data_IF_778303035907
#
_entry.id   IF_778303035907
#
_cell.length_a   1.000
_cell.length_b   1.000
_cell.length_c   1.000
_cell.angle_alpha   90.00
_cell.angle_beta   90.00
_cell.angle_gamma   90.00
#
_symmetry.space_group_name_H-M   'P 1'
#
loop_
_entity.id
_entity.type
_entity.pdbx_description
1 polymer ?
#
# COMPACT_ATOMS: atom_id res chain seq x y z
N UNK A 1 -0.66 47.70 -1.35
CA UNK A 1 -0.64 47.18 0.15
C UNK A 1 -0.15 45.83 -0.45
N UNK A 2 1.14 46.16 0.67
CA UNK A 2 2.26 45.09 0.85
C UNK A 2 1.78 44.30 1.88
N UNK A 3 1.49 43.43 1.77
CA UNK A 3 0.79 41.73 2.14
C UNK A 3 2.18 41.57 3.47
N UNK A 4 1.87 41.92 4.65
CA UNK A 4 3.02 41.42 5.11
C UNK A 4 3.18 39.86 5.38
N UNK A 5 4.09 39.51 4.85
CA UNK A 5 4.45 38.18 5.08
C UNK A 5 5.23 37.42 6.48
N UNK A 6 3.78 36.90 6.75
CA UNK A 6 4.00 36.18 8.18
C UNK A 6 5.04 35.22 8.15
N UNK A 7 5.97 35.72 9.12
CA UNK A 7 7.04 34.43 9.28
C UNK A 7 6.78 32.91 9.06
N UNK A 8 6.96 32.35 8.37
CA UNK A 8 6.68 30.80 8.64
C UNK A 8 6.46 30.03 9.92
N UNK A 9 5.71 29.24 10.17
CA UNK A 9 5.76 28.60 11.76
C UNK A 9 6.84 27.42 11.27
N UNK A 10 8.16 27.77 11.76
CA UNK A 10 9.10 26.75 11.78
C UNK A 10 9.17 25.92 13.11
N UNK A 11 8.54 25.68 13.92
CA UNK A 11 8.10 25.08 15.16
C UNK A 11 7.29 23.90 13.73
N UNK A 12 5.94 24.28 14.07
CA UNK A 12 5.36 23.24 13.00
C UNK A 12 5.41 22.80 12.00
N UNK A 13 6.46 23.51 11.22
CA UNK A 13 7.22 22.86 10.50
C UNK A 13 7.88 21.28 10.90
N UNK A 14 8.94 21.52 11.87
CA UNK A 14 9.33 21.06 12.32
C UNK A 14 8.87 19.44 12.89
N UNK A 15 7.99 19.79 13.51
CA UNK A 15 6.84 18.23 13.73
C UNK A 15 6.36 17.80 12.60
N UNK A 16 5.47 18.30 11.83
CA UNK A 16 5.61 17.75 10.44
C UNK A 16 5.94 17.02 9.37
N UNK A 17 7.55 17.46 9.98
CA UNK A 17 8.78 16.92 9.10
C UNK A 17 8.99 15.45 9.82
N UNK A 18 9.36 15.97 11.09
CA UNK A 18 9.71 14.50 12.40
C UNK A 18 8.61 13.34 12.39
N UNK A 19 7.36 13.90 11.90
CA UNK A 19 6.32 13.07 11.77
C UNK A 19 6.51 12.09 10.56
N UNK A 20 6.99 12.68 9.18
CA UNK A 20 7.11 12.02 8.07
C UNK A 20 6.04 11.29 7.55
N UNK A 21 4.96 11.30 7.78
CA UNK A 21 3.60 10.89 7.23
C UNK A 21 3.27 11.95 5.85
N UNK A 22 3.59 13.31 6.02
CA UNK A 22 4.14 14.12 4.59
C UNK A 22 5.20 14.10 4.02
N UNK A 23 4.84 14.12 2.40
CA UNK A 23 6.06 14.80 2.17
C UNK A 23 6.76 16.55 1.85
N UNK A 24 7.98 16.61 1.74
CA UNK A 24 8.56 17.74 2.05
C UNK A 24 7.96 18.58 1.59
N UNK A 25 7.26 18.28 0.02
CA UNK A 25 6.56 19.27 -1.10
C UNK A 25 5.40 19.90 -0.65
N UNK A 26 4.63 18.68 0.22
CA UNK A 26 3.34 18.67 0.26
C UNK A 26 3.39 19.72 1.90
N UNK A 27 4.14 19.51 2.72
CA UNK A 27 4.91 20.22 3.78
C UNK A 27 4.94 21.98 3.49
N UNK A 28 5.58 22.05 2.21
CA UNK A 28 5.95 23.07 2.04
C UNK A 28 5.38 24.00 1.35
N UNK A 29 3.91 23.50 0.58
CA UNK A 29 2.42 23.38 0.01
C UNK A 29 1.38 24.68 1.66
N UNK A 30 1.56 23.81 2.32
CA UNK A 30 1.00 23.83 3.59
C UNK A 30 1.38 25.15 3.98
N UNK A 31 2.39 25.13 4.45
CA UNK A 31 3.33 26.69 4.98
C UNK A 31 3.42 27.37 3.98
N UNK A 32 3.19 27.63 2.93
CA UNK A 32 4.05 28.87 2.05
C UNK A 32 5.51 28.64 1.84
N UNK A 33 5.94 27.47 1.98
CA UNK A 33 7.52 27.74 1.92
C UNK A 33 8.27 27.01 0.76
N UNK A 34 9.30 27.34 0.40
CA UNK A 34 9.90 26.31 -0.32
C UNK A 34 10.10 25.33 0.22
N UNK A 35 10.61 24.00 -0.73
CA UNK A 35 10.92 22.44 -0.39
C UNK A 35 12.53 22.85 0.02
N UNK A 36 13.24 23.36 -0.89
CA UNK A 36 14.63 23.79 -0.52
C UNK A 36 14.97 24.63 0.63
N UNK A 37 13.90 25.07 1.33
CA UNK A 37 14.07 25.93 2.94
C UNK A 37 14.09 25.34 3.96
N UNK A 38 12.93 24.07 3.72
CA UNK A 38 12.95 23.15 4.41
C UNK A 38 13.96 22.24 4.69
N UNK A 39 14.41 21.77 3.58
CA UNK A 39 15.46 20.80 3.86
C UNK A 39 17.27 22.10 4.38
N UNK A 40 17.10 23.04 3.61
CA UNK A 40 18.27 23.71 4.39
C UNK A 40 18.11 24.03 5.86
N UNK A 41 16.85 23.70 6.14
CA UNK A 41 16.79 24.54 8.03
C UNK A 41 16.86 22.58 8.92
N UNK A 42 16.24 21.93 8.07
CA UNK A 42 16.50 20.10 8.52
C UNK A 42 18.01 19.73 8.52
N UNK A 43 18.85 20.50 7.73
CA UNK A 43 20.12 19.92 7.66
C UNK A 43 20.75 20.86 9.08
N UNK A 44 20.39 21.86 9.01
CA UNK A 44 21.40 23.19 9.67
C UNK A 44 20.92 22.77 11.45
N UNK A 45 19.63 21.95 11.12
CA UNK A 45 18.49 21.81 13.23
C UNK A 45 18.83 20.75 13.41
N UNK A 46 19.67 19.51 12.58
CA UNK A 46 19.75 17.88 12.63
C UNK A 46 18.26 17.37 12.80
N UNK A 47 17.03 18.05 12.19
CA UNK A 47 15.70 17.18 12.28
C UNK A 47 15.85 15.59 11.62
N UNK A 48 15.51 14.91 12.16
CA UNK A 48 14.85 13.22 11.48
C UNK A 48 13.73 13.10 11.47
N UNK A 49 13.37 12.06 10.77
CA UNK A 49 11.95 11.56 10.48
C UNK A 49 11.64 10.57 11.93
N UNK A 50 11.43 11.07 13.08
CA UNK A 50 11.31 10.07 13.78
C UNK A 50 10.16 9.20 14.76
N UNK A 51 9.45 10.16 14.52
CA UNK A 51 7.62 9.85 14.83
C UNK A 51 7.60 9.08 14.45
N UNK A 52 7.68 8.57 12.68
CA UNK A 52 6.92 7.95 12.09
C UNK A 52 6.77 6.49 12.36
N UNK A 53 7.47 6.13 13.04
CA UNK A 53 7.56 4.19 13.65
C UNK A 53 6.53 4.44 15.00
N UNK A 54 6.37 5.56 15.45
CA UNK A 54 5.57 5.90 16.77
C UNK A 54 3.96 5.87 16.37
N UNK A 55 3.97 6.84 15.07
CA UNK A 55 2.67 7.55 14.43
C UNK A 55 1.96 5.46 14.11
N UNK A 56 2.82 5.03 13.24
CA UNK A 56 2.57 3.70 12.47
C UNK A 56 2.16 2.54 13.68
N UNK A 57 2.79 2.59 14.50
CA UNK A 57 2.92 1.63 15.82
C UNK A 57 1.34 2.02 16.32
N UNK A 58 0.65 3.58 16.58
CA UNK A 58 -0.32 4.06 17.33
C UNK A 58 -1.45 3.70 16.42
N UNK A 59 -1.02 4.32 15.20
CA UNK A 59 -2.35 3.57 13.45
C UNK A 59 -3.15 2.65 13.75
N UNK A 60 -1.62 1.34 13.84
CA UNK A 60 -2.29 0.14 13.94
C UNK A 60 -3.06 -0.82 14.85
N UNK A 61 -2.80 -0.15 15.97
CA UNK A 61 -3.43 -0.20 17.67
C UNK A 61 -5.41 0.17 17.38
N UNK A 62 -5.22 1.13 16.59
CA UNK A 62 -6.35 1.72 16.39
C UNK A 62 -7.45 1.18 15.84
N UNK A 63 -6.54 1.10 14.36
CA UNK A 63 -7.07 -0.03 13.35
C UNK A 63 -7.55 -1.52 13.67
N UNK A 64 -6.81 -2.13 14.96
CA UNK A 64 -6.97 -3.54 15.61
C UNK A 64 -8.39 -3.61 16.45
N UNK A 65 -8.11 -2.41 17.05
CA UNK A 65 -9.66 -2.04 18.19
C UNK A 65 -10.62 -1.28 17.10
N UNK A 66 -10.90 -0.61 15.85
CA UNK A 66 -11.66 0.32 14.99
C UNK A 66 -11.79 1.06 15.59
N UNK A 67 -11.17 2.05 16.33
CA UNK A 67 -11.98 3.34 17.71
C UNK A 67 -11.17 4.42 16.85
N UNK A 68 -11.41 4.78 15.60
CA UNK A 68 -10.94 6.32 15.17
C UNK A 68 -11.86 7.63 15.88
N UNK A 69 -10.68 8.13 16.47
CA UNK A 69 -11.12 9.46 17.43
C UNK A 69 -11.47 10.65 15.61
N UNK A 70 -12.61 11.00 16.09
CA UNK A 70 -13.12 11.63 14.74
C UNK A 70 -12.69 13.23 15.00
N UNK A 71 -11.98 13.97 16.11
CA UNK A 71 -11.85 15.32 16.39
C UNK A 71 -10.49 15.87 16.19
N UNK A 72 -10.09 16.03 15.10
CA UNK A 72 -8.95 17.03 15.08
C UNK A 72 -9.24 17.99 15.00
N UNK A 73 -8.05 18.48 16.60
CA UNK A 73 -8.67 19.77 16.70
C UNK A 73 -7.67 20.67 15.95
N UNK A 74 -8.04 20.85 15.10
CA UNK A 74 -6.97 22.32 14.25
C UNK A 74 -7.52 23.90 14.76
N UNK A 75 -7.09 24.20 15.82
CA UNK A 75 -7.50 25.61 16.13
C UNK A 75 -5.92 26.59 15.68
N UNK A 76 -5.80 27.45 15.38
CA UNK A 76 -4.31 28.14 14.40
C UNK A 76 -3.61 28.27 16.05
N UNK A 77 -4.27 28.40 17.35
CA UNK A 77 -3.92 29.30 18.68
C UNK A 77 -2.97 27.87 19.28
N UNK A 78 -2.96 26.76 18.63
CA UNK A 78 -2.38 25.40 19.55
C UNK A 78 -1.55 25.15 19.26
N UNK A 79 -0.63 25.01 20.48
CA UNK A 79 0.99 24.53 19.91
C UNK A 79 1.35 22.77 20.08
N UNK A 80 0.32 22.33 19.11
CA UNK A 80 0.51 20.92 19.00
C UNK A 80 2.02 19.85 19.65
N UNK A 81 1.59 19.34 20.82
CA UNK A 81 2.25 18.83 21.53
C UNK A 81 2.88 17.20 20.32
N UNK A 82 4.32 17.20 20.44
CA UNK A 82 4.60 15.15 19.92
C UNK A 82 3.56 14.64 20.47
N UNK A 83 3.23 14.78 21.01
CA UNK A 83 2.03 13.51 21.52
C UNK A 83 0.41 13.93 20.93
N UNK A 84 0.30 14.62 20.52
CA UNK A 84 -1.20 15.50 19.91
C UNK A 84 -0.60 15.56 18.66
N UNK A 85 0.52 15.64 18.26
CA UNK A 85 0.87 15.50 16.20
C UNK A 85 0.90 13.66 16.51
N UNK A 86 1.33 12.81 17.27
CA UNK A 86 1.23 11.40 16.75
C UNK A 86 0.06 10.88 16.78
N UNK A 87 -1.27 11.62 17.95
CA UNK A 87 -2.21 11.00 18.13
C UNK A 87 -3.07 11.63 16.69
N UNK A 88 -3.30 13.20 16.24
CA UNK A 88 -3.71 13.38 15.10
C UNK A 88 -3.20 12.18 13.68
N UNK A 89 -2.01 12.24 13.64
CA UNK A 89 -1.49 11.84 12.73
C UNK A 89 -2.25 9.86 12.24
N UNK A 90 -1.84 9.18 13.86
CA UNK A 90 -2.19 7.77 13.81
C UNK A 90 -3.82 7.83 13.84
N UNK A 91 -4.65 8.72 13.92
CA UNK A 91 -6.10 8.88 13.35
C UNK A 91 -6.26 8.70 12.21
N UNK A 92 -5.47 9.78 11.53
CA UNK A 92 -5.87 10.16 10.00
C UNK A 92 -5.17 8.51 9.11
N UNK A 93 -4.13 8.07 9.31
CA UNK A 93 -3.65 6.70 9.13
C UNK A 93 -4.75 5.80 8.85
N UNK A 94 -5.33 5.68 10.80
CA UNK A 94 -5.86 4.40 10.68
C UNK A 94 -7.33 4.73 10.13
N UNK A 95 -7.75 6.13 9.70
CA UNK A 95 -9.24 6.26 9.81
C UNK A 95 -9.04 6.56 7.86
N UNK A 96 -7.87 5.99 7.48
CA UNK A 96 -7.92 6.08 6.02
C UNK A 96 -8.05 4.12 5.59
N UNK A 97 -7.24 3.40 6.40
CA UNK A 97 -7.19 2.55 6.45
C UNK A 97 -8.05 1.60 6.87
N UNK A 98 -9.24 1.96 7.74
CA UNK A 98 -10.55 1.43 7.94
C UNK A 98 -11.55 1.72 6.68
N UNK A 99 -11.46 3.21 6.00
CA UNK A 99 -12.05 3.28 4.75
C UNK A 99 -11.60 2.22 3.89
N UNK A 100 -10.18 2.20 3.54
CA UNK A 100 -9.84 1.51 2.57
C UNK A 100 -10.40 -0.34 2.89
N UNK A 101 -10.32 -0.56 4.10
CA UNK A 101 -11.16 -2.12 4.22
C UNK A 101 -12.53 -2.00 3.85
N UNK A 102 -13.21 -0.83 3.95
CA UNK A 102 -14.92 -1.09 3.74
C UNK A 102 -14.46 -0.87 2.32
N UNK A 103 -13.70 0.15 1.80
CA UNK A 103 -14.64 0.57 0.17
C UNK A 103 -14.09 -1.23 -0.33
N UNK A 104 -12.41 -2.20 -0.10
CA UNK A 104 -12.25 -3.27 -1.01
C UNK A 104 -13.21 -4.09 -0.32
N UNK A 105 -13.92 -3.87 0.59
CA UNK A 105 -15.17 -4.99 0.94
C UNK A 105 -16.39 -5.23 0.11
N UNK A 106 -16.93 -3.80 0.09
CA UNK A 106 -18.22 -3.47 -0.75
C UNK A 106 -17.44 -3.64 -2.47
N UNK A 107 -16.34 -2.89 -2.82
CA UNK A 107 -16.00 -4.06 -4.74
C UNK A 107 -16.05 -4.84 -4.13
N UNK A 108 -15.76 -5.71 -3.35
CA UNK A 108 -15.63 -7.28 -3.54
C UNK A 108 -17.08 -8.20 -3.41
N UNK A 109 -18.22 -7.45 -2.68
CA UNK A 109 -19.58 -8.07 -2.77
C UNK A 109 -20.22 -7.61 -4.02
N UNK A 110 -19.41 -6.11 -4.67
CA UNK A 110 -20.43 -5.98 -6.01
C UNK A 110 -19.71 -7.46 -7.09
N UNK A 111 -18.40 -7.46 -6.99
CA UNK A 111 -17.64 -8.10 -7.85
C UNK A 111 -18.45 -9.54 -7.75
N UNK A 112 -18.74 -10.31 -6.48
CA UNK A 112 -19.58 -11.16 -6.69
C UNK A 112 -20.63 -11.14 -6.66
N UNK A 113 -21.71 -10.22 -6.69
CA UNK A 113 -22.97 -10.01 -7.13
C UNK A 113 -22.98 -10.30 -8.52
N UNK A 114 -22.25 -9.40 -9.20
CA UNK A 114 -22.02 -9.69 -10.61
C UNK A 114 -21.71 -11.09 -11.36
N UNK A 115 -20.91 -12.18 -10.58
CA UNK A 115 -20.69 -13.42 -10.57
C UNK A 115 -22.06 -14.11 -10.72
N UNK A 116 -22.55 -14.07 -9.33
CA UNK A 116 -24.04 -14.08 -9.18
C UNK A 116 -25.20 -14.22 -10.61
N UNK A 117 -25.14 -12.63 -11.39
CA UNK A 117 -25.38 -12.34 -11.99
C UNK A 117 -25.36 -13.52 -13.65
N UNK A 118 -24.12 -13.43 -13.94
CA UNK A 118 -23.69 -14.44 -14.91
C UNK A 118 -24.04 -15.63 -14.60
N UNK A 119 -24.09 -16.57 -13.39
CA UNK A 119 -24.37 -17.59 -13.13
C UNK A 119 -26.09 -17.72 -13.37
N UNK A 120 -26.68 -16.79 -13.45
CA UNK A 120 -28.20 -16.63 -13.77
C UNK A 120 -28.25 -16.80 -15.37
N UNK A 121 -27.30 -16.25 -16.21
CA UNK A 121 -27.33 -15.97 -17.49
C UNK A 121 -26.90 -17.41 -18.38
N UNK A 122 -25.96 -17.96 -17.24
CA UNK A 122 -25.42 -19.54 -17.97
C UNK A 122 -26.49 -20.87 -17.96
N UNK A 123 -26.56 -21.26 -18.83
CA UNK A 123 -27.21 -22.72 -18.83
C UNK A 123 -27.85 -22.75 -20.07
N UNK A 124 -27.67 -23.77 -20.76
CA UNK A 124 -28.53 -23.91 -22.10
C UNK A 124 -30.18 -23.68 -22.36
N UNK A 125 -30.97 -23.62 -20.93
CA UNK A 125 -32.28 -23.44 -20.94
C UNK A 125 -32.33 -21.69 -20.41
N UNK A 126 -31.53 -21.17 -19.57
CA UNK A 126 -32.00 -19.96 -19.46
C UNK A 126 -31.07 -18.63 -21.07
N UNK A 127 -29.81 -19.78 -21.63
CA UNK A 127 -29.82 -18.55 -22.67
C UNK A 127 -30.63 -18.90 -24.11
N UNK A 128 -31.52 -20.13 -24.16
CA UNK A 128 -32.45 -20.06 -25.14
C UNK A 128 -33.87 -19.34 -24.57
N UNK A 129 -34.16 -19.48 -23.22
CA UNK A 129 -35.68 -18.04 -22.56
C UNK A 129 -35.19 -16.68 -23.21
N UNK A 130 -33.84 -16.61 -23.04
CA UNK A 130 -33.17 -15.58 -23.17
C UNK A 130 -33.54 -14.97 -24.55
N UNK A 131 -32.91 -15.68 -25.80
CA UNK A 131 -33.24 -15.47 -27.42
C UNK A 131 -34.74 -15.00 -27.19
N UNK A 132 -35.11 -16.39 -27.20
CA UNK A 132 -36.37 -16.26 -27.38
C UNK A 132 -37.69 -15.15 -26.56
N UNK A 133 -36.50 -14.43 -25.54
CA UNK A 133 -37.16 -13.28 -24.78
C UNK A 133 -36.65 -12.06 -25.62
N UNK A 134 -35.91 -12.24 -26.60
CA UNK A 134 -35.21 -11.01 -27.34
C UNK A 134 -36.10 -11.08 -28.69
N UNK A 135 -36.37 -12.06 -29.35
CA UNK A 135 -37.23 -12.42 -30.14
C UNK A 135 -38.30 -11.73 -29.92
N UNK A 136 -39.50 -11.95 -28.70
CA UNK A 136 -40.64 -11.76 -28.79
C UNK A 136 -40.77 -10.04 -28.35
N UNK A 137 -39.45 -8.89 -28.16
CA UNK A 137 -39.29 -7.91 -27.48
C UNK A 137 -38.87 -7.31 -28.71
N UNK A 138 -38.49 -7.92 -30.16
CA UNK A 138 -38.22 -7.32 -31.42
C UNK A 138 -39.71 -5.74 -31.79
N UNK A 139 -38.80 -5.09 -31.65
CA UNK A 139 -39.65 -4.17 -32.39
C UNK A 139 -38.82 -3.04 -33.11
N UNK A 140 -38.84 -3.39 -34.51
CA UNK A 140 -38.36 -2.40 -35.65
C UNK A 140 -38.71 -1.39 -35.92
N UNK A 141 -38.17 -0.18 -35.85
CA UNK A 141 -38.45 1.35 -36.65
C UNK A 141 -38.65 1.21 -38.10
N UNK A 142 -38.85 2.09 -38.61
CA UNK A 142 -39.30 2.61 -39.86
C UNK A 142 -38.27 2.22 -40.39
N UNK A 143 -37.13 2.20 -40.51
CA UNK A 143 -35.92 1.59 -41.26
C UNK A 143 -35.44 0.24 -40.73
N UNK A 144 -36.45 -0.80 -40.24
CA UNK A 144 -36.01 -1.85 -39.85
C UNK A 144 -34.76 -2.24 -38.65
N UNK A 145 -34.56 -1.24 -38.00
CA UNK A 145 -33.68 -1.38 -37.06
C UNK A 145 -34.28 -1.57 -35.39
N UNK A 146 -33.90 -2.08 -34.36
CA UNK A 146 -33.99 -2.12 -33.27
C UNK A 146 -33.20 -1.83 -31.96
N UNK A 147 -32.72 -0.85 -32.15
CA UNK A 147 -31.03 -0.53 -31.55
C UNK A 147 -31.53 -1.19 -29.79
N UNK A 148 -32.31 -1.12 -28.92
CA UNK A 148 -32.90 -1.82 -27.90
C UNK A 148 -32.32 -3.43 -27.75
N UNK A 149 -33.02 -3.76 -28.81
CA UNK A 149 -32.90 -5.41 -28.84
C UNK A 149 -31.67 -5.94 -29.30
N UNK A 150 -31.11 -4.69 -30.24
CA UNK A 150 -29.72 -5.54 -30.68
C UNK A 150 -28.93 -5.15 -29.82
N UNK A 151 -29.06 -4.42 -28.68
CA UNK A 151 -28.13 -4.13 -27.31
C UNK A 151 -28.41 -5.40 -26.28
N UNK A 152 -29.33 -5.57 -26.47
CA UNK A 152 -30.05 -6.59 -25.95
C UNK A 152 -29.48 -8.14 -26.07
N UNK A 153 -29.25 -8.46 -27.41
CA UNK A 153 -29.14 -9.78 -27.93
C UNK A 153 -27.12 -9.49 -27.63
N UNK A 154 -26.60 -8.59 -28.03
CA UNK A 154 -24.81 -8.46 -28.18
C UNK A 154 -24.80 -8.88 -26.55
N UNK A 155 -25.66 -8.51 -25.39
CA UNK A 155 -25.29 -8.41 -24.07
C UNK A 155 -25.34 -10.14 -23.80
N UNK A 156 -26.21 -10.48 -24.24
CA UNK A 156 -26.49 -12.12 -23.71
C UNK A 156 -25.79 -13.13 -24.93
N UNK A 157 -24.97 -12.60 -25.79
CA UNK A 157 -24.33 -13.39 -26.65
C UNK A 157 -23.10 -13.85 -25.62
N UNK A 158 -22.77 -15.02 -26.15
CA UNK A 158 -21.62 -15.98 -25.17
C UNK A 158 -20.26 -15.20 -25.15
N UNK A 159 -20.37 -15.27 -26.32
CA UNK A 159 -18.24 -14.07 -26.31
C UNK A 159 -18.19 -12.60 -25.51
N UNK A 160 -19.50 -12.23 -25.15
CA UNK A 160 -19.75 -11.36 -24.13
C UNK A 160 -19.67 -11.81 -23.00
N UNK A 161 -20.76 -12.66 -22.68
CA UNK A 161 -20.54 -13.15 -21.17
C UNK A 161 -19.29 -14.15 -20.61
N UNK A 162 -18.62 -14.43 -21.89
CA UNK A 162 -17.12 -15.18 -21.15
C UNK A 162 -16.14 -13.85 -21.14
N UNK A 163 -16.21 -12.70 -22.39
CA UNK A 163 -15.19 -11.78 -21.43
C UNK A 163 -16.28 -10.26 -20.03
N UNK A 164 -17.11 -11.04 -19.77
CA UNK A 164 -17.44 -10.57 -18.51
C UNK A 164 -17.02 -11.59 -17.64
N UNK A 165 -16.95 -12.57 -17.36
CA UNK A 165 -16.06 -13.62 -16.68
C UNK A 165 -15.15 -13.09 -16.33
N UNK A 166 -14.57 -13.48 -17.48
CA UNK A 166 -12.38 -13.00 -17.85
C UNK A 166 -11.98 -11.63 -17.08
N UNK A 167 -12.92 -10.20 -17.05
CA UNK A 167 -13.03 -8.88 -16.48
C UNK A 167 -13.45 -8.98 -15.31
N UNK A 168 -14.32 -9.86 -14.57
CA UNK A 168 -14.66 -10.25 -13.39
C UNK A 168 -13.11 -11.09 -12.98
N UNK A 169 -12.87 -12.14 -13.11
CA UNK A 169 -11.98 -12.66 -12.43
C UNK A 169 -10.47 -11.97 -12.53
N UNK A 170 -10.54 -11.10 -13.29
CA UNK A 170 -9.18 -9.88 -13.12
C UNK A 170 -9.56 -8.91 -11.74
N UNK A 171 -10.71 -8.80 -12.16
CA UNK A 171 -10.80 -7.55 -10.81
C UNK A 171 -11.21 -9.14 -9.70
N UNK A 172 -11.74 -9.65 -9.51
CA UNK A 172 -11.36 -10.45 -8.06
C UNK A 172 -9.79 -10.50 -7.61
N UNK A 173 -8.82 -10.57 -8.50
CA UNK A 173 -7.36 -11.02 -8.56
C UNK A 173 -7.02 -9.50 -7.49
N UNK A 174 -7.54 -8.81 -8.63
CA UNK A 174 -6.85 -7.45 -7.96
C UNK A 174 -7.72 -6.89 -6.50
N UNK A 175 -8.80 -7.57 -6.13
CA UNK A 175 -9.47 -6.71 -4.85
C UNK A 175 -8.88 -7.88 -3.91
N UNK A 176 -8.39 -8.98 -4.05
CA UNK A 176 -7.56 -9.70 -3.41
C UNK A 176 -6.20 -9.61 -2.93
N UNK A 177 -5.34 -8.85 -4.15
CA UNK A 177 -4.43 -8.01 -3.43
C UNK A 177 -4.30 -6.96 -3.02
N UNK A 178 -4.86 -6.20 -2.88
CA UNK A 178 -5.31 -5.18 -1.82
C UNK A 178 -6.45 -5.85 -1.04
N UNK A 179 -6.92 -6.48 -0.44
CA UNK A 179 -7.29 -7.14 0.54
C UNK A 179 -5.90 -7.96 1.57
N UNK A 180 -5.10 -8.64 0.95
CA UNK A 180 -3.81 -8.75 1.50
C UNK A 180 -3.00 -7.82 1.78
N UNK A 181 -2.87 -6.85 1.19
CA UNK A 181 -2.43 -5.28 1.51
C UNK A 181 -3.05 -4.91 3.11
N UNK A 182 -3.95 -4.06 2.83
CA UNK A 182 -4.85 -3.93 3.76
C UNK A 182 -5.05 -4.17 5.34
N UNK A 183 -4.77 -5.61 4.77
CA UNK A 183 -5.11 -6.50 6.47
C UNK A 183 -3.06 -6.77 7.02
N UNK A 184 -2.41 -6.13 5.46
CA UNK A 184 -0.76 -6.67 6.60
C UNK A 184 -0.21 -7.76 6.25
N UNK A 185 -1.10 -8.77 5.47
CA UNK A 185 -0.88 -10.12 5.26
C UNK A 185 0.04 -10.16 4.16
N UNK A 186 0.51 -9.03 3.18
CA UNK A 186 1.49 -8.86 2.43
C UNK A 186 3.02 -8.78 3.17
N UNK A 187 2.89 -8.71 4.17
CA UNK A 187 4.09 -8.33 4.87
C UNK A 187 4.88 -9.91 4.74
N UNK A 188 5.76 -9.88 3.71
CA UNK A 188 6.81 -11.15 3.70
C UNK A 188 7.34 -10.79 5.28
N UNK A 189 7.19 -11.83 5.81
CA UNK A 189 8.18 -11.61 7.37
C UNK A 189 9.65 -11.28 6.72
N UNK A 190 10.22 -10.15 7.86
CA UNK A 190 11.83 -9.81 6.92
C UNK A 190 12.18 -11.17 7.45
N UNK A 191 12.66 -12.06 6.54
CA UNK A 191 13.44 -12.81 6.84
C UNK A 191 14.99 -11.90 6.97
N UNK A 192 14.95 -11.71 8.19
CA UNK A 192 16.30 -11.60 8.88
C UNK A 192 16.81 -13.26 8.51
N UNK A 193 17.71 -13.06 7.76
CA UNK A 193 18.61 -14.04 7.20
C UNK A 193 19.01 -14.37 8.44
N UNK A 194 18.84 -15.64 8.36
CA UNK A 194 19.41 -16.05 9.83
C UNK A 194 20.67 -15.93 10.32
N UNK A 195 21.34 -15.77 10.94
CA UNK A 195 22.57 -15.01 11.60
C UNK A 195 23.58 -16.25 11.06
N UNK A 196 23.42 -17.29 11.22
CA UNK A 196 24.18 -18.30 10.15
C UNK A 196 23.98 -18.17 8.32
N UNK A 197 22.66 -17.68 8.31
CA UNK A 197 23.01 -17.36 6.64
C UNK A 197 23.50 -16.28 5.94
N UNK A 198 23.51 -15.34 7.04
CA UNK A 198 24.38 -14.44 6.84
C UNK A 198 25.97 -14.43 7.11
N UNK A 199 26.55 -15.32 7.97
CA UNK A 199 27.60 -15.61 7.93
C UNK A 199 27.96 -16.87 6.80
N UNK A 200 27.31 -17.67 6.09
CA UNK A 200 27.53 -18.15 5.12
C UNK A 200 27.46 -17.37 3.73
N UNK A 201 26.66 -16.49 3.75
CA UNK A 201 26.98 -15.28 2.15
C UNK A 201 28.17 -14.55 2.72
N UNK A 202 28.50 -13.77 3.60
CA UNK A 202 30.09 -13.35 4.01
C UNK A 202 31.20 -14.66 3.44
N UNK A 203 31.07 -15.53 4.06
CA UNK A 203 32.30 -16.56 3.57
C UNK A 203 32.27 -17.21 2.15
N UNK A 204 31.30 -17.12 1.49
CA UNK A 204 30.94 -17.63 0.19
C UNK A 204 31.54 -16.31 -0.56
N UNK A 205 31.27 -15.02 -0.37
CA UNK A 205 31.48 -14.30 -1.03
C UNK A 205 32.67 -13.58 -0.77
N UNK A 206 33.63 -13.75 0.60
CA UNK A 206 35.13 -13.61 0.74
C UNK A 206 35.68 -14.46 -0.06
N UNK A 207 36.63 -13.76 -1.34
CA UNK A 207 37.14 -14.76 -1.83
C UNK A 207 38.44 -14.50 -1.54
N UNK A 208 38.72 -15.74 -0.86
CA UNK A 208 40.25 -16.43 0.12
C UNK A 208 41.02 -14.95 0.20
N UNK A 209 41.17 -14.37 0.83
CA UNK A 209 42.24 -14.17 1.55
C UNK A 209 42.49 -13.96 3.32
N UNK A 210 41.49 -14.67 4.03
CA UNK A 210 41.50 -14.37 5.45
C UNK A 210 41.98 -15.33 6.31
N UNK A 211 42.01 -16.34 5.55
CA UNK A 211 42.32 -17.39 6.43
C UNK A 211 43.45 -18.32 5.10
N UNK A 212 44.84 -17.62 5.30
CA UNK A 212 45.94 -18.28 4.70
C UNK A 212 46.63 -19.36 5.61
N UNK A 213 46.34 -20.52 4.93
CA UNK A 213 47.82 -21.93 5.72
C UNK A 213 49.02 -20.92 6.00
N UNK A 214 49.07 -20.69 7.45
CA UNK A 214 50.53 -20.65 7.90
C UNK A 214 51.40 -21.44 7.19
N UNK A 215 52.35 -20.92 6.21
CA UNK A 215 53.31 -21.46 5.48
C UNK A 215 54.76 -22.45 5.99
N UNK A 216 54.69 -21.72 7.74
CA UNK A 216 56.13 -22.17 7.97
C UNK A 216 55.84 -21.67 9.88
N UNK A 217 55.16 -23.15 10.39
CA UNK A 217 55.30 -23.12 11.76
C UNK A 217 56.42 -23.33 12.93
N UNK A 218 57.11 -22.55 13.19
CA UNK A 218 58.33 -22.35 13.56
C UNK A 218 58.21 -23.08 15.48
N UNK A 219 57.47 -23.53 15.63
CA UNK A 219 57.21 -24.28 16.86
C UNK A 219 57.39 -25.68 16.53
N UNK A 220 56.91 -26.03 15.09
CA UNK A 220 57.08 -27.75 14.35
C UNK A 220 58.71 -28.02 14.58
N UNK A 221 59.47 -27.50 14.03
CA UNK A 221 60.66 -27.41 13.17
C UNK A 221 61.74 -28.01 14.72
N UNK A 222 61.80 -27.94 15.66
CA UNK A 222 61.96 -27.68 17.27
C UNK A 222 62.13 -29.25 17.74
N UNK A 223 61.67 -30.02 17.05
CA UNK A 223 61.59 -31.42 18.02
C UNK A 223 62.45 -32.38 17.37
N UNK A 224 63.11 -32.15 15.96
CA UNK A 224 63.69 -33.47 15.83
C UNK A 224 65.18 -32.67 15.15
N UNK A 225 65.87 -32.80 16.44
CA UNK A 225 67.49 -31.74 16.17
C UNK A 225 68.19 -32.44 17.33
N UNK A 226 67.48 -33.41 18.34
CA UNK A 226 68.86 -33.97 19.58
C UNK A 226 68.41 -35.68 19.76
N UNK A 227 69.33 -36.03 18.67
CA UNK A 227 69.54 -37.75 19.04
C UNK A 227 70.37 -38.47 18.63
N UNK A 228 71.50 -38.09 19.58
CA UNK A 228 72.68 -38.64 19.60
C UNK A 228 72.87 -40.26 18.56
#
# INVERSE_FOLDING_TARGET
MSEKKVAPDWERIEIEYRAGVQSIRQIAQAFGVSDGAIRKRAKTQEWTRDLNGKIHAKAEAIVRTQVVRTEVRNSPEYKATEKETIDANANLIAGIQLNQRKDIQRARSLCMGLFDELEHMIGIENANLLYDFGDVMRKEDDKGQDKLNDLYMKIIQLPNRVKSMKDLGDTLKTLVGLEVQAYGLDKKQEEKADDLTALINRIAQSNSSTFQPVAHDPEFDNENGDAT
#
